data_IF_396777604116
#
_entry.id   IF_396777604116
#
_cell.length_a   1.000
_cell.length_b   1.000
_cell.length_c   1.000
_cell.angle_alpha   90.00
_cell.angle_beta   90.00
_cell.angle_gamma   90.00
#
_symmetry.space_group_name_H-M   'P 1'
#
loop_
_entity.id
_entity.type
_entity.pdbx_description
1 polymer ?
#
# COMPACT_ATOMS: atom_id res chain seq x y z
N UNK A 1 10.16 7.93 -8.32
CA UNK A 1 10.89 7.93 -9.70
C UNK A 1 10.50 6.83 -10.49
N UNK A 2 10.53 6.35 -11.80
CA UNK A 2 9.94 5.26 -12.23
C UNK A 2 11.16 4.26 -12.72
N UNK A 3 12.32 4.51 -12.50
CA UNK A 3 13.72 3.44 -12.03
C UNK A 3 13.32 2.95 -10.95
N UNK A 4 13.48 3.30 -9.97
CA UNK A 4 12.73 2.85 -8.53
C UNK A 4 11.48 2.06 -8.58
N UNK A 5 10.57 2.58 -8.99
CA UNK A 5 9.29 2.37 -8.96
C UNK A 5 9.61 0.52 -9.83
N UNK A 6 10.44 0.88 -10.53
CA UNK A 6 10.39 -0.68 -11.59
C UNK A 6 11.41 -1.35 -10.68
N UNK A 7 12.45 -1.05 -9.97
CA UNK A 7 13.12 -1.52 -9.09
C UNK A 7 12.39 -2.41 -7.90
N UNK A 8 11.06 -1.75 -7.39
CA UNK A 8 10.63 -1.99 -6.18
C UNK A 8 9.92 -3.56 -6.83
N UNK A 9 9.19 -3.30 -8.14
CA UNK A 9 8.19 -4.41 -9.00
C UNK A 9 9.11 -5.41 -9.53
N UNK A 10 10.49 -5.02 -10.20
CA UNK A 10 11.27 -6.25 -10.19
C UNK A 10 11.58 -7.57 -8.86
N UNK A 11 11.73 -6.36 -7.38
CA UNK A 11 12.04 -7.18 -5.99
C UNK A 11 10.66 -7.72 -6.11
N UNK A 12 9.20 -7.50 -6.20
CA UNK A 12 8.13 -7.98 -5.77
C UNK A 12 7.76 -9.31 -6.40
N UNK A 13 8.25 -9.02 -7.69
CA UNK A 13 8.65 -10.06 -8.82
C UNK A 13 8.89 -11.83 -8.24
N UNK A 14 9.88 -11.33 -8.00
CA UNK A 14 11.14 -12.33 -7.70
C UNK A 14 11.00 -13.04 -6.65
N UNK A 15 9.96 -12.46 -5.57
CA UNK A 15 9.81 -13.09 -4.13
C UNK A 15 8.93 -14.02 -4.78
N UNK A 16 8.00 -14.31 -5.92
CA UNK A 16 7.18 -15.29 -6.65
C UNK A 16 5.83 -14.34 -6.82
N UNK A 17 5.66 -13.20 -6.47
CA UNK A 17 4.17 -12.41 -6.67
C UNK A 17 4.27 -11.49 -7.94
N UNK A 18 3.47 -11.83 -8.43
CA UNK A 18 2.75 -11.03 -10.06
C UNK A 18 2.38 -9.76 -9.76
N UNK A 19 3.10 -8.74 -10.51
CA UNK A 19 2.62 -7.40 -10.37
C UNK A 19 1.47 -6.80 -11.80
N UNK A 20 0.64 -7.13 -11.41
CA UNK A 20 -0.56 -6.45 -12.67
C UNK A 20 -0.22 -5.35 -13.34
N UNK A 21 -0.33 -4.15 -12.64
CA UNK A 21 -0.11 -2.66 -12.45
C UNK A 21 0.80 -2.13 -11.87
N UNK A 22 1.28 -1.28 -11.86
CA UNK A 22 2.22 -0.22 -11.10
C UNK A 22 1.98 1.15 -11.58
N UNK A 23 2.33 2.56 -10.39
CA UNK A 23 2.02 3.97 -11.02
C UNK A 23 3.16 4.13 -10.09
N UNK A 24 3.84 5.31 -10.99
CA UNK A 24 4.94 6.37 -9.87
C UNK A 24 4.52 7.67 -10.23
N UNK A 25 4.65 8.16 -9.20
CA UNK A 25 4.74 9.78 -9.02
C UNK A 25 5.90 10.79 -9.49
N UNK A 26 6.71 9.79 -9.85
CA UNK A 26 7.94 10.72 -10.09
C UNK A 26 8.69 11.77 -9.49
N UNK A 27 7.98 11.85 -8.09
CA UNK A 27 8.55 13.00 -7.18
C UNK A 27 10.08 12.08 -6.71
N UNK A 28 11.08 13.07 -6.67
CA UNK A 28 12.59 12.17 -6.36
C UNK A 28 12.47 13.24 -4.93
N UNK A 29 11.98 14.08 -4.38
CA UNK A 29 12.16 15.10 -3.35
C UNK A 29 11.63 14.76 -2.31
N UNK A 30 12.15 13.77 -0.93
CA UNK A 30 11.34 13.29 0.06
C UNK A 30 10.66 14.19 0.80
N UNK A 31 11.08 15.09 1.55
CA UNK A 31 9.75 16.14 1.71
C UNK A 31 8.53 16.83 0.92
N UNK A 32 8.83 16.84 -0.49
CA UNK A 32 7.60 17.02 -0.90
C UNK A 32 6.89 15.61 -1.02
N UNK A 33 7.43 14.53 -1.10
CA UNK A 33 6.58 12.93 -0.97
C UNK A 33 5.94 13.23 0.40
N UNK A 34 6.60 13.90 1.45
CA UNK A 34 5.47 13.41 2.76
C UNK A 34 4.93 14.57 3.13
N UNK A 35 5.07 15.72 1.91
CA UNK A 35 3.92 16.73 1.96
C UNK A 35 2.32 16.53 1.30
N UNK A 36 2.58 15.32 0.90
CA UNK A 36 1.43 15.39 -0.34
C UNK A 36 0.19 14.60 0.86
N UNK A 37 -1.26 15.37 0.33
CA UNK A 37 -2.33 14.93 1.13
C UNK A 37 -2.51 13.36 1.30
N UNK A 38 -3.02 12.84 2.80
CA UNK A 38 -3.43 11.75 2.98
C UNK A 38 -4.20 11.04 1.85
N UNK A 39 -5.17 12.11 1.08
CA UNK A 39 -6.15 10.96 0.84
C UNK A 39 -6.17 11.08 -0.97
N UNK A 40 -4.59 12.01 -1.36
CA UNK A 40 -4.04 11.33 -2.70
C UNK A 40 -3.85 9.67 -3.31
N UNK A 41 -3.78 8.81 -2.39
CA UNK A 41 -3.47 7.61 -2.81
C UNK A 41 -5.06 7.39 -3.21
N UNK A 42 -6.13 7.68 -2.64
CA UNK A 42 -7.89 7.31 -3.25
C UNK A 42 -7.75 7.78 -4.16
N UNK A 43 -6.97 8.41 -4.78
CA UNK A 43 -7.51 9.01 -6.37
C UNK A 43 -6.17 8.53 -7.18
N UNK A 44 -5.23 8.55 -6.81
CA UNK A 44 -4.07 8.12 -7.77
C UNK A 44 -4.24 6.12 -7.84
N UNK A 45 -5.24 5.70 -7.27
CA UNK A 45 -5.24 3.84 -7.75
C UNK A 45 -6.37 3.84 -8.46
N UNK A 46 -7.17 5.06 -8.71
CA UNK A 46 -8.48 5.05 -10.13
C UNK A 46 -7.29 5.23 -11.69
N UNK A 47 -5.94 5.55 -11.42
CA UNK A 47 -5.04 5.32 -13.12
C UNK A 47 -4.82 3.78 -12.84
N UNK A 48 -5.06 2.84 -11.88
CA UNK A 48 -4.25 1.55 -11.68
C UNK A 48 -5.77 0.70 -12.62
N UNK A 49 -5.18 -0.31 -13.61
CA UNK A 49 -6.00 -1.29 -13.60
C UNK A 49 -5.92 -2.38 -12.44
N UNK A 50 -6.74 -2.72 -11.86
CA UNK A 50 -7.14 -3.38 -10.51
C UNK A 50 -7.91 -4.47 -11.09
N UNK A 51 -8.39 -5.06 -12.00
CA UNK A 51 -9.32 -6.73 -12.59
C UNK A 51 -8.42 -7.57 -12.37
N UNK A 52 -8.88 -8.48 -11.75
CA UNK A 52 -8.38 -9.75 -11.70
C UNK A 52 -7.24 -9.76 -10.73
N UNK A 53 -6.77 -8.60 -9.76
CA UNK A 53 -5.84 -8.70 -8.53
C UNK A 53 -6.38 -8.83 -7.44
N UNK A 54 -5.76 -9.66 -6.79
CA UNK A 54 -5.83 -10.16 -5.18
C UNK A 54 -6.02 -9.16 -4.66
N UNK A 55 -4.75 -7.99 -4.50
CA UNK A 55 -4.71 -7.29 -3.44
C UNK A 55 -4.08 -6.20 -3.94
N UNK A 56 -3.75 -4.82 -3.95
CA UNK A 56 -3.52 -3.56 -3.83
C UNK A 56 -2.78 -2.93 -3.05
N UNK A 57 -1.43 -2.47 -3.38
CA UNK A 57 -0.02 -1.79 -2.65
C UNK A 57 -0.51 -0.77 -2.93
N UNK A 58 -1.40 0.01 -1.84
CA UNK A 58 -1.83 1.73 -2.26
C UNK A 58 -0.30 2.44 -1.93
N UNK A 59 0.87 2.66 -1.17
CA UNK A 59 1.83 2.94 -1.27
C UNK A 59 2.71 1.64 -0.82
N UNK A 60 3.82 1.64 -1.24
CA UNK A 60 4.94 0.61 -1.82
C UNK A 60 5.92 1.22 -1.23
N UNK A 61 5.69 2.69 -0.48
CA UNK A 61 6.75 3.25 0.29
C UNK A 61 6.07 4.04 1.37
N UNK A 62 7.25 4.17 2.53
CA UNK A 62 6.50 4.68 3.91
C UNK A 62 6.58 6.33 4.13
N UNK A 63 7.43 7.19 3.37
CA UNK A 63 7.30 8.63 3.19
C UNK A 63 5.91 9.02 2.55
N UNK A 64 4.62 8.75 1.73
CA UNK A 64 3.42 8.99 1.61
C UNK A 64 2.72 8.87 2.56
N UNK A 65 1.82 9.75 3.05
CA UNK A 65 0.83 9.66 4.18
C UNK A 65 -0.18 8.69 3.45
N UNK A 66 -0.25 7.53 3.74
CA UNK A 66 -1.73 6.95 2.76
C UNK A 66 -2.55 6.22 3.83
N UNK A 67 -2.35 5.97 5.65
CA UNK A 67 -3.42 5.63 6.43
C UNK A 67 -4.93 5.96 5.92
N UNK A 68 -5.54 6.99 5.63
CA UNK A 68 -6.72 7.89 5.66
C UNK A 68 -7.18 7.39 4.27
N UNK A 69 -6.45 6.81 3.36
CA UNK A 69 -6.76 6.60 2.18
C UNK A 69 -7.07 4.44 2.05
N UNK A 70 -6.64 3.54 3.06
CA UNK A 70 -6.76 2.61 2.61
C UNK A 70 -8.15 1.98 2.83
N UNK A 71 -8.60 2.32 4.28
CA UNK A 71 -10.57 2.14 3.86
C UNK A 71 -11.19 2.68 2.91
N UNK A 72 -11.77 3.89 2.39
CA UNK A 72 -12.08 4.65 1.31
C UNK A 72 -11.96 3.37 0.26
N UNK A 73 -10.22 3.81 -0.32
CA UNK A 73 -9.97 2.19 -1.56
C UNK A 73 -10.40 1.06 -1.46
N UNK A 74 -10.41 0.64 -0.26
CA UNK A 74 -10.95 -1.13 0.20
C UNK A 74 -12.43 -0.89 -0.21
N UNK A 75 -13.26 -0.36 0.67
CA UNK A 75 -14.65 0.04 0.15
C UNK A 75 -15.02 -0.39 -1.32
N UNK A 76 -14.07 0.53 -2.28
CA UNK A 76 -14.60 0.90 -3.38
C UNK A 76 -13.88 0.10 -4.58
N UNK A 77 -12.85 -0.90 -4.26
CA UNK A 77 -12.42 -2.11 -5.16
C UNK A 77 -13.03 -2.96 -4.44
N UNK A 78 -13.24 -3.12 -3.56
CA UNK A 78 -13.51 -4.81 -2.44
C UNK A 78 -12.54 -5.94 -2.65
N UNK A 79 -11.66 -4.86 -2.64
CA UNK A 79 -10.18 -6.44 -2.49
C UNK A 79 -9.45 -5.36 -1.23
N UNK A 80 -8.59 -6.68 -0.18
CA UNK A 80 -7.71 -5.95 0.42
C UNK A 80 -6.86 -4.87 -0.02
N UNK A 81 -6.57 -4.42 1.11
CA UNK A 81 -5.70 -2.94 0.54
C UNK A 81 -4.50 -2.89 1.65
N UNK A 82 -3.45 -2.49 1.26
CA UNK A 82 -2.26 -2.98 1.90
C UNK A 82 -1.50 -1.32 1.73
N UNK A 83 -0.46 -1.41 2.95
CA UNK A 83 0.79 0.11 2.79
C UNK A 83 2.13 -0.89 2.93
N UNK A 84 3.45 -0.02 2.94
CA UNK A 84 3.89 -0.49 3.40
C UNK A 84 4.21 -0.25 5.06
N UNK A 85 3.58 0.69 5.69
CA UNK A 85 3.41 1.42 7.07
C UNK A 85 2.39 -0.05 7.71
N UNK A 86 1.50 -0.06 7.37
CA UNK A 86 0.68 -1.42 7.89
C UNK A 86 1.34 -2.58 7.59
N UNK A 87 1.44 -3.10 6.47
CA UNK A 87 2.63 -4.22 6.55
C UNK A 87 3.57 -4.51 7.54
N UNK A 88 4.02 -3.30 7.60
CA UNK A 88 4.84 -3.18 9.21
C UNK A 88 4.43 -3.37 10.57
N UNK A 89 3.92 -2.48 10.59
CA UNK A 89 2.78 -2.74 11.85
C UNK A 89 1.97 -4.53 12.14
N UNK A 90 1.44 -5.02 10.90
CA UNK A 90 1.54 -6.48 11.12
C UNK A 90 2.24 -6.90 11.25
N UNK A 91 3.32 -7.06 10.72
CA UNK A 91 4.32 -7.83 11.20
C UNK A 91 5.43 -7.95 12.69
N UNK A 92 5.35 -6.83 12.67
CA UNK A 92 5.95 -6.37 14.00
C UNK A 92 5.07 -6.77 15.28
N UNK A 93 3.62 -6.85 15.22
CA UNK A 93 2.35 -6.90 16.20
C UNK A 93 2.49 -9.00 15.81
N UNK A 94 2.99 -9.44 14.94
CA UNK A 94 3.24 -10.94 15.10
C UNK A 94 4.06 -11.58 15.71
N UNK A 95 5.58 -10.58 15.78
CA UNK A 95 6.63 -11.19 15.54
C UNK A 95 7.12 -10.66 17.32
N UNK A 96 5.89 -9.78 17.77
CA UNK A 96 5.54 -9.80 19.27
C UNK A 96 4.89 -10.21 19.80
N UNK A 97 4.15 -11.35 18.84
CA UNK A 97 2.99 -12.39 19.61
C UNK A 97 1.95 -11.58 20.17
N UNK A 98 1.74 -10.40 19.81
CA UNK A 98 0.53 -9.61 19.51
C UNK A 98 -0.63 -9.73 18.54
N UNK A 99 -1.78 -9.55 19.33
CA UNK A 99 -3.47 -9.47 18.20
C UNK A 99 -2.72 -8.53 17.33
N UNK A 100 -3.10 -8.58 16.15
CA UNK A 100 -2.96 -7.68 14.49
C UNK A 100 -4.32 -6.94 14.60
N UNK A 101 -4.93 -6.38 15.66
CA UNK A 101 -6.37 -5.43 15.63
C UNK A 101 -5.94 -3.99 15.43
N UNK A 102 -5.76 -3.38 14.53
CA UNK A 102 -6.16 -2.10 14.95
C UNK A 102 -6.91 -1.54 14.19
N UNK A 103 -7.93 -0.58 14.89
CA UNK A 103 -8.88 0.42 14.36
C UNK A 103 -8.39 1.12 13.15
N UNK A 104 -9.66 1.16 12.16
CA UNK A 104 -9.21 1.96 10.88
C UNK A 104 -7.94 1.71 10.13
N UNK A 105 -7.03 0.67 10.09
CA UNK A 105 -6.19 0.69 9.60
C UNK A 105 -6.27 -0.15 8.16
N UNK A 106 -7.08 -0.85 8.02
CA UNK A 106 -7.43 -1.47 6.50
C UNK A 106 -7.63 -2.69 7.12
N UNK A 107 -7.88 -3.94 6.09
CA UNK A 107 -8.20 -5.06 6.39
C UNK A 107 -6.86 -6.48 6.99
N UNK A 108 -5.88 -6.06 7.00
CA UNK A 108 -4.60 -6.25 7.30
C UNK A 108 -4.55 -6.65 8.69
N UNK A 109 -5.05 -5.51 9.75
CA UNK A 109 -4.85 -5.38 10.67
C UNK A 109 -6.65 -5.36 11.26
N UNK A 110 -7.13 -5.98 10.98
CA UNK A 110 -8.68 -6.36 11.70
C UNK A 110 -8.59 -7.79 12.67
N UNK A 111 -7.56 -8.01 12.93
CA UNK A 111 -7.19 -9.62 13.32
C UNK A 111 -7.77 -10.79 12.57
N UNK A 112 -7.98 -10.76 11.78
CA UNK A 112 -8.54 -11.78 10.54
C UNK A 112 -7.49 -12.25 10.16
N UNK A 113 -5.54 -12.61 10.36
CA UNK A 113 -4.76 -12.47 10.20
C UNK A 113 -3.97 -13.43 11.05
#
# INVERSE_FOLDING_TARGET
MKPLTKLVVDYIEHEGIEVHDSLSLEIADNLKVGAQDPMAPASHVARLDTRGVDAVVLSACVQMPSLASIQPVQDRLGLPVVTAAAATVYRMLKVLDLETRVPDAGELLTGKY
#
